data_IF_758631303726
#
_entry.id   IF_758631303726
#
_cell.length_a   1.000
_cell.length_b   1.000
_cell.length_c   1.000
_cell.angle_alpha   90.00
_cell.angle_beta   90.00
_cell.angle_gamma   90.00
#
_symmetry.space_group_name_H-M   'P 1'
#
loop_
_entity.id
_entity.type
_entity.pdbx_description
1 polymer ?
#
# COMPACT_ATOMS: atom_id res chain seq x y z
N UNK A 1 -8.71 22.96 14.47
CA UNK A 1 -7.48 21.97 14.51
C UNK A 1 -7.25 21.41 13.63
N UNK A 2 -6.06 21.03 12.57
CA UNK A 2 -5.92 20.50 11.33
C UNK A 2 -6.29 18.91 11.62
N UNK A 3 -6.67 18.74 10.66
CA UNK A 3 -7.55 17.37 9.90
C UNK A 3 -5.83 16.83 9.31
N UNK A 4 -5.74 15.20 9.35
CA UNK A 4 -4.87 14.85 8.99
C UNK A 4 -5.16 13.73 8.25
N UNK A 5 -4.34 13.11 7.40
CA UNK A 5 -4.75 11.72 6.63
C UNK A 5 -2.94 10.84 6.80
N UNK A 6 -3.76 9.74 7.34
CA UNK A 6 -2.84 8.63 7.58
C UNK A 6 -2.40 7.15 6.16
N UNK A 7 -2.22 7.32 5.53
CA UNK A 7 -1.98 6.33 4.26
C UNK A 7 -1.24 5.02 4.80
N UNK A 8 -2.27 3.89 4.47
CA UNK A 8 -2.08 2.69 4.28
C UNK A 8 -1.97 2.12 3.21
N UNK A 9 -1.14 1.14 2.28
CA UNK A 9 -0.79 0.48 1.68
C UNK A 9 0.51 -0.14 1.04
N UNK A 10 0.36 -1.85 0.89
CA UNK A 10 1.77 -2.17 0.41
C UNK A 10 2.47 -1.86 -0.65
N UNK A 11 3.75 -1.61 -0.71
CA UNK A 11 4.76 -1.79 -1.58
C UNK A 11 3.89 -2.37 -2.65
N UNK A 12 4.47 -1.23 -3.90
CA UNK A 12 4.01 -1.52 -5.31
C UNK A 12 2.49 -1.25 -5.20
N UNK A 13 1.87 -0.47 -4.06
CA UNK A 13 0.07 -0.28 -4.89
C UNK A 13 -0.02 1.28 -5.49
N UNK A 14 0.78 2.16 -5.37
CA UNK A 14 0.64 2.96 -5.88
C UNK A 14 0.39 4.65 -4.47
N UNK A 15 0.83 3.97 -3.96
CA UNK A 15 0.75 4.87 -2.31
C UNK A 15 1.52 6.09 -2.17
N UNK A 16 2.76 6.40 -3.40
CA UNK A 16 3.28 7.49 -3.31
C UNK A 16 2.74 8.11 -4.47
N UNK A 17 2.35 8.15 -5.16
CA UNK A 17 1.37 8.79 -6.14
C UNK A 17 0.01 9.49 -5.56
N UNK A 18 -0.98 8.93 -4.76
CA UNK A 18 -1.40 9.29 -4.08
C UNK A 18 -1.44 9.90 -2.55
N UNK A 19 0.02 9.64 -2.00
CA UNK A 19 0.53 10.80 -1.35
C UNK A 19 0.76 12.19 -2.20
N UNK A 20 0.93 12.18 -3.12
CA UNK A 20 1.25 13.79 -4.38
C UNK A 20 -0.39 14.39 -4.18
N UNK A 21 -1.09 13.34 -5.22
CA UNK A 21 -2.14 13.87 -5.66
C UNK A 21 -3.02 14.11 -4.19
N UNK A 22 -2.88 14.30 -3.05
CA UNK A 22 -3.30 14.63 -1.61
C UNK A 22 -2.92 16.12 -1.39
N UNK A 23 -1.49 16.43 -1.66
CA UNK A 23 -0.40 17.02 -1.45
C UNK A 23 -0.85 18.22 -2.39
N UNK A 24 -1.54 17.84 -3.68
CA UNK A 24 -1.70 19.03 -4.69
C UNK A 24 -2.64 19.68 -4.52
N UNK A 25 -3.79 18.70 -3.72
CA UNK A 25 -5.52 18.76 -4.24
C UNK A 25 -5.88 19.06 -2.86
N UNK A 26 -5.55 18.95 -1.42
CA UNK A 26 -5.89 19.66 0.14
C UNK A 26 -5.00 20.12 1.17
N UNK A 27 -5.80 20.81 1.47
CA UNK A 27 -5.05 21.13 2.80
C UNK A 27 -5.01 20.20 3.60
N UNK A 28 -4.60 18.96 3.67
CA UNK A 28 -4.77 17.75 4.52
C UNK A 28 -3.08 17.18 4.96
N UNK A 29 -2.14 17.50 5.76
CA UNK A 29 -1.25 17.09 6.14
C UNK A 29 -1.17 15.42 6.16
N UNK A 30 -0.18 14.76 5.56
CA UNK A 30 -0.04 12.87 5.50
C UNK A 30 0.96 13.13 6.55
N UNK A 31 0.67 12.26 7.41
CA UNK A 31 1.34 11.47 8.80
C UNK A 31 1.94 10.94 8.20
N UNK A 32 3.44 10.73 8.76
CA UNK A 32 4.96 10.57 8.30
C UNK A 32 4.82 8.84 8.13
N UNK A 33 4.88 8.23 7.01
CA UNK A 33 4.86 7.09 6.89
C UNK A 33 6.09 6.52 6.61
N UNK A 34 7.25 6.97 6.37
CA UNK A 34 8.62 6.37 6.23
C UNK A 34 9.54 6.99 7.31
N UNK A 35 10.72 6.65 7.57
CA UNK A 35 11.52 7.13 8.26
C UNK A 35 11.90 8.11 7.86
N UNK A 36 12.80 9.36 8.73
CA UNK A 36 13.24 10.45 8.00
C UNK A 36 14.64 10.35 7.55
N UNK A 37 15.23 10.93 6.15
CA UNK A 37 16.49 11.16 5.47
C UNK A 37 17.64 11.38 6.67
N UNK A 38 17.82 11.61 7.44
CA UNK A 38 18.48 10.88 8.17
C UNK A 38 18.93 9.81 8.84
N UNK A 39 17.72 9.27 9.69
CA UNK A 39 17.68 8.02 10.14
C UNK A 39 17.52 7.23 8.72
N UNK A 40 17.36 6.91 7.88
CA UNK A 40 17.74 6.33 6.46
C UNK A 40 19.04 6.43 6.52
N UNK A 41 19.98 7.18 6.46
CA UNK A 41 21.44 7.90 5.92
C UNK A 41 22.13 6.86 6.65
N UNK A 42 21.91 6.92 8.16
CA UNK A 42 22.67 5.94 9.16
C UNK A 42 22.15 4.03 8.97
N UNK A 43 21.05 4.29 8.58
CA UNK A 43 20.96 3.02 8.38
C UNK A 43 21.44 2.61 7.59
N UNK A 44 21.80 3.03 6.51
CA UNK A 44 22.08 2.54 5.25
C UNK A 44 23.53 1.84 5.04
N UNK A 45 24.23 2.55 6.16
CA UNK A 45 25.80 2.11 6.51
C UNK A 45 25.63 0.84 7.43
N UNK A 46 24.57 0.32 7.52
CA UNK A 46 24.78 -1.16 7.71
C UNK A 46 23.31 -1.93 7.20
N UNK A 47 23.76 -2.11 6.11
CA UNK A 47 22.64 -3.18 5.46
C UNK A 47 22.04 -4.11 5.96
N UNK A 48 20.89 -4.31 5.96
CA UNK A 48 20.60 -5.74 5.92
C UNK A 48 19.66 -6.11 8.14
N UNK A 49 20.30 -4.86 8.56
CA UNK A 49 20.17 -4.41 9.94
C UNK A 49 19.00 -3.95 10.14
N UNK A 50 18.09 -3.78 10.02
CA UNK A 50 16.26 -2.88 10.05
C UNK A 50 16.54 -2.30 11.24
N UNK A 51 16.79 -2.73 12.11
CA UNK A 51 16.19 -2.26 13.61
C UNK A 51 16.48 -0.94 14.02
N UNK A 52 16.69 0.19 13.40
CA UNK A 52 16.80 1.47 13.37
C UNK A 52 15.41 2.06 12.90
N UNK A 53 15.10 1.76 11.93
CA UNK A 53 13.44 1.84 11.43
C UNK A 53 12.59 1.29 12.17
N UNK A 54 12.67 0.49 12.79
CA UNK A 54 12.03 -0.76 13.47
C UNK A 54 11.75 0.26 15.09
N UNK A 55 12.55 0.47 15.37
CA UNK A 55 12.85 1.14 16.81
C UNK A 55 12.16 2.68 16.78
N UNK A 56 12.53 3.29 15.72
CA UNK A 56 11.90 4.65 14.88
C UNK A 56 10.15 4.22 15.16
N UNK A 57 9.60 3.21 14.24
CA UNK A 57 8.23 2.88 14.63
C UNK A 57 7.52 2.48 15.73
N UNK A 58 8.26 1.87 15.78
CA UNK A 58 8.06 1.72 17.67
C UNK A 58 8.00 2.75 18.72
N UNK A 59 8.96 3.29 18.84
CA UNK A 59 8.70 4.79 19.62
C UNK A 59 7.52 5.93 19.04
N UNK A 60 7.76 5.88 17.99
CA UNK A 60 7.06 7.42 17.44
C UNK A 60 5.44 6.73 16.82
N UNK A 61 5.16 5.84 17.14
CA UNK A 61 4.04 5.23 16.87
C UNK A 61 2.48 6.03 16.95
N UNK A 62 3.11 6.55 18.49
CA UNK A 62 1.65 7.08 18.70
C UNK A 62 1.54 8.91 18.19
N UNK A 63 2.70 9.23 17.37
CA UNK A 63 2.69 10.55 16.56
C UNK A 63 2.39 10.36 15.36
N UNK A 64 2.81 9.23 14.54
CA UNK A 64 3.00 8.64 12.89
C UNK A 64 2.03 7.20 12.80
N UNK A 65 1.18 6.89 13.08
CA UNK A 65 0.35 5.62 13.39
C UNK A 65 1.54 4.59 12.94
N UNK A 66 2.97 4.62 12.62
CA UNK A 66 3.49 3.42 12.37
C UNK A 66 3.68 3.46 10.78
N UNK A 67 4.50 2.45 10.03
CA UNK A 67 4.96 1.88 8.80
C UNK A 67 3.86 1.83 8.49
N UNK A 68 3.70 3.11 6.89
CA UNK A 68 2.57 3.33 5.75
C UNK A 68 2.35 1.60 5.09
N UNK A 69 3.27 0.70 4.68
CA UNK A 69 3.15 -0.57 4.43
C UNK A 69 2.91 -1.33 5.72
N UNK A 70 2.82 -1.41 6.53
CA UNK A 70 2.47 -2.32 8.19
C UNK A 70 0.70 -2.88 7.50
N UNK A 71 0.90 -4.01 8.26
CA UNK A 71 -0.55 -4.18 8.50
C UNK A 71 -0.86 -3.27 9.70
N UNK A 72 -2.17 -2.92 9.35
CA UNK A 72 -2.90 -2.11 10.59
C UNK A 72 -3.69 -2.78 11.55
N UNK A 73 -3.60 -2.44 12.73
CA UNK A 73 -3.93 -2.82 14.62
C UNK A 73 -4.78 -1.54 14.55
N UNK A 74 -5.99 -1.91 14.60
CA UNK A 74 -6.98 -0.96 14.81
C UNK A 74 -7.35 -0.90 16.05
N UNK A 75 -7.37 -1.64 17.21
CA UNK A 75 -7.29 -1.91 18.07
C UNK A 75 -6.02 -0.89 18.69
N UNK A 76 -5.13 -0.92 18.56
CA UNK A 76 -3.85 0.13 19.00
C UNK A 76 -4.16 1.53 18.10
N UNK A 77 -4.17 1.43 17.19
CA UNK A 77 -4.84 2.98 16.28
C UNK A 77 -5.65 3.63 17.28
N UNK A 78 -6.89 2.82 17.33
CA UNK A 78 -7.64 3.32 18.32
C UNK A 78 -7.91 4.09 19.27
N UNK A 79 -6.53 3.60 20.07
CA UNK A 79 -6.43 4.09 21.74
C UNK A 79 -5.50 5.27 21.24
N UNK A 80 -4.75 5.54 20.12
CA UNK A 80 -4.06 6.40 19.97
C UNK A 80 -4.32 7.85 20.44
N UNK A 81 -3.88 8.92 21.22
CA UNK A 81 -4.00 10.29 21.20
C UNK A 81 -4.60 10.98 20.14
N UNK A 82 -4.00 11.05 19.13
CA UNK A 82 -3.99 11.52 18.09
C UNK A 82 -5.25 11.37 17.05
N UNK A 83 -5.83 9.79 16.81
CA UNK A 83 -6.83 9.22 16.53
C UNK A 83 -8.28 9.56 17.45
N UNK A 84 -8.05 9.15 18.83
CA UNK A 84 -8.77 9.52 19.60
C UNK A 84 -10.23 11.16 19.50
N UNK A 85 -8.74 12.04 18.96
CA UNK A 85 -8.99 13.79 19.08
C UNK A 85 -9.80 13.41 17.66
N UNK A 86 -10.40 12.62 16.91
CA UNK A 86 -10.98 12.81 15.27
C UNK A 86 -9.72 13.86 14.80
N UNK A 87 -8.92 13.78 14.72
CA UNK A 87 -7.88 13.98 13.63
C UNK A 87 -7.29 13.48 12.47
N UNK A 88 -7.36 12.05 12.70
CA UNK A 88 -6.97 11.42 11.33
C UNK A 88 -7.82 10.44 10.50
N UNK A 89 -8.24 10.91 8.94
CA UNK A 89 -8.83 9.68 8.35
C UNK A 89 -7.46 8.57 8.05
N UNK A 90 -8.27 7.44 8.32
CA UNK A 90 -7.24 6.52 7.20
C UNK A 90 -7.92 6.33 5.95
N UNK A 91 -6.63 6.33 5.24
CA UNK A 91 -7.12 5.71 3.75
C UNK A 91 -5.86 4.62 3.44
N UNK A 92 -6.73 3.40 2.99
CA UNK A 92 -5.56 2.38 2.84
C UNK A 92 -5.89 1.98 1.27
N UNK A 93 -4.96 1.59 0.93
CA UNK A 93 -4.99 1.42 -1.00
C UNK A 93 -4.35 -0.44 -0.90
N UNK A 94 -5.51 -0.66 -2.02
CA UNK A 94 -5.41 -1.95 -2.47
C UNK A 94 -4.86 -2.11 -3.72
N UNK A 95 -4.30 -2.54 -4.43
CA UNK A 95 -4.22 -3.32 -6.02
C UNK A 95 -4.63 -4.43 -6.30
N UNK A 96 -4.93 -5.16 -7.55
CA UNK A 96 -5.65 -6.21 -7.94
C UNK A 96 -4.36 -6.90 -7.58
N UNK A 97 -4.85 -8.20 -6.94
CA UNK A 97 -3.89 -9.18 -6.34
C UNK A 97 -2.59 -9.57 -7.17
N UNK A 98 -2.83 -10.37 -8.82
CA UNK A 98 -2.11 -10.51 -9.85
C UNK A 98 -1.53 -9.58 -9.84
N UNK A 99 -2.00 -7.97 -10.10
CA UNK A 99 -0.87 -7.06 -10.85
C UNK A 99 0.07 -6.63 -9.87
N UNK A 100 -0.28 -6.97 -8.56
CA UNK A 100 0.59 -6.71 -7.34
C UNK A 100 1.56 -8.03 -7.07
N UNK A 101 1.26 -9.12 -7.78
CA UNK A 101 2.49 -10.22 -7.47
C UNK A 101 3.39 -10.08 -8.44
N UNK A 102 3.06 -9.15 -9.54
CA UNK A 102 4.27 -9.62 -10.60
C UNK A 102 4.70 -7.93 -10.48
N UNK A 103 4.61 -6.75 -9.54
CA UNK A 103 5.40 -5.18 -9.08
C UNK A 103 5.87 -5.92 -7.97
N UNK A 104 5.45 -6.80 -7.56
CA UNK A 104 6.35 -7.32 -6.15
C UNK A 104 7.90 -8.05 -6.90
N UNK A 105 7.03 -9.39 -7.42
CA UNK A 105 8.09 -10.15 -8.26
C UNK A 105 9.61 -9.11 -9.05
N UNK A 106 9.16 -8.14 -9.64
CA UNK A 106 9.84 -6.96 -10.50
C UNK A 106 10.53 -6.50 -9.17
N UNK A 107 10.36 -6.44 -8.38
CA UNK A 107 11.08 -5.05 -7.24
C UNK A 107 10.92 -5.64 -5.71
N UNK A 108 11.30 -6.72 -5.42
CA UNK A 108 11.37 -7.54 -4.34
C UNK A 108 11.73 -6.39 -3.15
N UNK A 109 11.16 -7.13 -2.11
CA UNK A 109 11.69 -5.86 -0.69
C UNK A 109 12.16 -7.25 0.59
N UNK A 110 13.13 -6.66 1.02
CA UNK A 110 13.63 -7.59 2.20
C UNK A 110 13.98 -9.18 1.82
N UNK A 111 14.14 -9.03 0.22
CA UNK A 111 14.60 -10.40 -0.28
C UNK A 111 15.21 -10.17 -1.20
N UNK A 112 16.79 -11.45 -0.75
CA UNK A 112 17.99 -11.27 -1.23
C UNK A 112 18.67 -12.56 -1.79
N UNK A 113 18.21 -12.75 -3.37
CA UNK A 113 18.30 -14.24 -3.54
C UNK A 113 19.78 -13.72 -4.39
N UNK A 114 20.49 -14.70 -4.37
CA UNK A 114 21.70 -15.19 -5.21
C UNK A 114 21.44 -15.35 -6.57
N UNK A 115 20.96 -16.47 -7.11
CA UNK A 115 19.82 -16.13 -8.21
C UNK A 115 18.05 -15.75 -8.39
N UNK A 116 17.51 -15.05 -9.01
CA UNK A 116 16.32 -14.29 -8.87
C UNK A 116 15.38 -15.96 -9.47
N UNK A 117 14.84 -16.09 -8.68
CA UNK A 117 13.83 -17.23 -8.95
C UNK A 117 12.84 -17.23 -10.34
N UNK A 118 12.35 -17.94 -11.21
CA UNK A 118 11.18 -17.81 -11.91
C UNK A 118 9.98 -17.24 -10.95
N UNK A 119 8.51 -16.56 -11.81
CA UNK A 119 7.64 -16.07 -11.56
C UNK A 119 7.34 -17.19 -10.43
N UNK A 120 6.82 -18.29 -10.70
CA UNK A 120 6.09 -19.52 -10.38
C UNK A 120 6.50 -20.30 -9.12
N UNK A 121 8.48 -20.28 -9.03
CA UNK A 121 9.12 -20.45 -8.18
C UNK A 121 8.46 -19.37 -7.42
N UNK A 122 8.70 -18.26 -7.28
CA UNK A 122 8.94 -17.00 -6.31
C UNK A 122 7.27 -17.22 -5.73
N UNK A 123 6.33 -17.41 -6.03
CA UNK A 123 4.96 -17.84 -5.23
C UNK A 123 4.40 -18.54 -4.22
N UNK A 124 5.71 -19.47 -4.26
CA UNK A 124 5.71 -20.30 -3.60
C UNK A 124 6.64 -20.61 -2.39
N UNK A 125 7.45 -19.56 -2.42
CA UNK A 125 8.39 -19.32 -1.64
C UNK A 125 7.90 -18.47 -0.18
N UNK A 126 8.55 -18.48 0.96
CA UNK A 126 7.90 -18.15 2.34
C UNK A 126 8.32 -16.68 2.67
N UNK A 127 7.61 -16.00 2.61
CA UNK A 127 8.25 -13.92 2.67
C UNK A 127 8.89 -13.97 3.97
N UNK A 128 9.78 -13.11 4.11
CA UNK A 128 10.30 -12.62 5.43
C UNK A 128 9.64 -11.28 5.50
N UNK A 129 9.56 -10.95 6.55
CA UNK A 129 8.69 -9.78 6.92
C UNK A 129 9.57 -9.05 7.90
N UNK A 130 9.44 -7.94 8.19
CA UNK A 130 10.40 -7.18 9.38
C UNK A 130 9.24 -6.77 10.65
N UNK A 131 9.92 -6.03 11.36
CA UNK A 131 8.78 -6.24 13.07
C UNK A 131 7.97 -4.88 12.54
N UNK A 132 8.52 -3.80 12.29
CA UNK A 132 7.14 -2.81 12.09
C UNK A 132 6.07 -3.20 10.67
N UNK A 133 6.36 -4.06 10.24
CA UNK A 133 5.41 -4.70 9.16
C UNK A 133 3.91 -5.07 10.31
N UNK A 134 3.88 -5.29 11.25
CA UNK A 134 2.84 -5.45 11.98
C UNK A 134 2.32 -7.08 12.06
N UNK A 135 3.67 -8.10 11.20
CA UNK A 135 3.08 -9.54 11.46
C UNK A 135 3.77 -10.85 11.17
N UNK A 136 3.68 -12.05 11.22
CA UNK A 136 4.81 -12.72 11.76
C UNK A 136 6.33 -12.70 10.75
N UNK A 137 7.37 -13.03 11.62
CA UNK A 137 8.13 -12.82 10.80
C UNK A 137 8.31 -13.56 9.23
N UNK A 138 7.99 -14.75 9.29
CA UNK A 138 7.81 -15.45 8.34
C UNK A 138 6.25 -15.37 8.54
N UNK A 139 5.63 -15.21 6.86
CA UNK A 139 4.13 -15.82 6.05
C UNK A 139 4.89 -16.79 5.10
N UNK A 140 3.73 -17.65 4.44
CA UNK A 140 3.68 -18.60 3.93
C UNK A 140 4.03 -18.75 2.47
N UNK A 141 3.84 -16.98 2.30
CA UNK A 141 3.43 -16.92 0.53
C UNK A 141 3.65 -15.38 -0.16
N UNK A 142 4.34 -14.95 -0.86
CA UNK A 142 3.84 -13.49 -1.29
C UNK A 142 2.01 -13.48 -1.46
N UNK A 143 1.86 -14.38 -1.91
CA UNK A 143 0.00 -14.99 -2.02
C UNK A 143 -0.41 -14.30 -0.62
N UNK A 144 -0.24 -14.85 0.87
CA UNK A 144 -0.59 -14.89 1.81
C UNK A 144 -0.23 -13.42 2.10
N UNK A 145 1.10 -12.79 2.28
CA UNK A 145 1.49 -11.62 2.54
C UNK A 145 0.29 -11.04 1.98
N UNK A 146 -0.57 -10.55 0.42
CA UNK A 146 -1.36 -10.39 -0.10
C UNK A 146 -2.81 -10.01 1.03
N UNK A 147 -3.38 -11.78 1.36
CA UNK A 147 -4.08 -11.74 2.26
C UNK A 147 -4.55 -10.89 3.34
N UNK A 148 -2.75 -11.18 3.84
CA UNK A 148 -2.90 -10.52 5.67
C UNK A 148 -3.15 -9.20 5.80
N UNK A 149 -2.46 -8.70 4.51
CA UNK A 149 -2.64 -7.27 4.78
C UNK A 149 -3.62 -6.19 4.22
N UNK A 150 -4.10 -7.11 3.28
CA UNK A 150 -5.64 -6.16 3.06
C UNK A 150 -6.74 -6.75 3.49
N UNK A 151 -6.52 -7.70 4.74
CA UNK A 151 -7.59 -8.44 5.49
C UNK A 151 -7.25 -7.50 6.57
N UNK A 152 -6.17 -6.61 7.57
CA UNK A 152 -5.73 -6.09 8.33
C UNK A 152 -6.59 -4.49 8.05
N UNK A 153 -6.67 -4.23 6.25
CA UNK A 153 -7.47 -3.04 6.16
C UNK A 153 -8.87 -2.68 6.28
N UNK A 154 -9.14 -3.96 6.15
CA UNK A 154 -10.90 -4.45 6.31
C UNK A 154 -11.05 -4.47 7.83
N UNK A 155 -10.62 -5.47 8.60
CA UNK A 155 -11.07 -5.97 9.92
C UNK A 155 -11.03 -5.12 10.94
N UNK A 156 -11.91 -4.52 11.58
CA UNK A 156 -12.08 -3.74 12.36
C UNK A 156 -11.76 -2.09 11.50
N UNK A 157 -12.29 -1.52 10.57
CA UNK A 157 -11.95 -0.50 10.17
C UNK A 157 -12.85 0.40 11.14
N UNK A 158 -12.89 1.35 10.91
CA UNK A 158 -13.70 2.45 11.27
C UNK A 158 -14.49 3.51 10.00
N UNK A 159 -15.13 2.67 9.68
CA UNK A 159 -16.21 3.05 8.62
C UNK A 159 -16.81 4.51 8.62
N UNK A 160 -16.73 5.20 9.86
CA UNK A 160 -16.84 6.25 9.54
C UNK A 160 -15.33 7.52 9.12
N UNK A 161 -14.27 6.97 9.11
CA UNK A 161 -13.06 7.46 9.16
C UNK A 161 -11.98 6.67 8.31
N UNK A 162 -12.30 5.30 8.17
CA UNK A 162 -11.52 4.85 7.01
C UNK A 162 -12.04 4.80 5.85
N UNK A 163 -11.08 5.01 4.47
CA UNK A 163 -11.41 5.12 3.50
C UNK A 163 -10.89 3.84 2.64
N UNK A 164 -11.42 2.89 1.91
CA UNK A 164 -10.75 2.01 1.06
C UNK A 164 -10.92 2.27 -0.13
N UNK A 165 -9.37 2.27 -0.95
CA UNK A 165 -9.45 2.71 -1.86
C UNK A 165 -8.64 1.56 -3.23
N UNK A 166 -9.50 1.39 -4.59
CA UNK A 166 -8.33 0.24 -5.07
C UNK A 166 -7.30 1.38 -5.96
N UNK A 167 -6.11 0.41 -6.05
CA UNK A 167 -4.89 1.52 -6.94
C UNK A 167 -5.27 2.14 -8.19
N UNK A 168 -6.02 1.20 -8.74
CA UNK A 168 -6.55 1.48 -10.27
C UNK A 168 -7.65 2.13 -10.19
N UNK A 169 -8.50 3.12 -9.10
CA UNK A 169 -9.74 4.00 -8.59
C UNK A 169 -8.72 5.20 -8.64
N UNK A 170 -7.10 5.40 -8.67
CA UNK A 170 -6.66 6.51 -9.17
C UNK A 170 -5.65 6.87 -10.03
N UNK A 171 -6.09 5.70 -10.93
CA UNK A 171 -5.69 5.78 -12.39
C UNK A 171 -7.21 6.24 -13.29
N UNK A 172 -8.62 5.33 -13.17
CA UNK A 172 -9.25 5.33 -13.48
C UNK A 172 -9.91 7.14 -13.39
N UNK A 173 -10.38 7.95 -11.87
CA UNK A 173 -10.92 9.41 -12.04
C UNK A 173 -9.62 9.59 -10.61
N UNK A 174 -9.11 10.23 -10.62
CA UNK A 174 -7.80 10.46 -9.50
C UNK A 174 -8.91 11.95 -8.78
N UNK A 175 -9.11 12.80 -9.43
CA UNK A 175 -10.43 13.52 -8.88
C UNK A 175 -11.13 13.15 -8.30
N UNK A 176 -12.01 12.00 -8.21
CA UNK A 176 -13.32 11.53 -7.78
C UNK A 176 -12.81 11.10 -6.39
N UNK A 177 -11.42 9.92 -6.55
CA UNK A 177 -10.81 9.96 -5.32
C UNK A 177 -10.37 11.40 -4.53
N UNK A 178 -9.98 11.94 -4.77
CA UNK A 178 -9.58 13.51 -3.86
C UNK A 178 -10.86 14.00 -3.25
N UNK A 179 -11.92 13.92 -3.65
CA UNK A 179 -13.08 14.33 -3.40
C UNK A 179 -14.03 13.20 -2.40
N UNK A 180 -13.51 12.11 -2.88
CA UNK A 180 -13.86 11.01 -1.57
C UNK A 180 -13.15 11.17 -0.22
N UNK A 181 -12.09 11.65 -0.41
CA UNK A 181 -10.94 11.78 0.75
C UNK A 181 -11.20 13.03 1.13
N UNK A 182 -11.62 13.79 0.53
CA UNK A 182 -12.18 15.19 1.55
C UNK A 182 -13.36 15.12 2.31
N UNK A 183 -13.96 14.57 0.97
CA UNK A 183 -16.02 14.15 1.79
C UNK A 183 -15.30 13.66 2.89
N UNK A 184 -14.86 12.42 3.11
CA UNK A 184 -14.54 11.51 4.99
C UNK A 184 -13.51 12.28 5.91
N UNK A 185 -12.71 13.21 5.00
CA UNK A 185 -12.06 13.81 6.09
C UNK A 185 -12.67 15.28 6.51
N UNK A 186 -14.17 15.48 6.00
CA UNK A 186 -14.37 17.20 6.30
C UNK A 186 -13.26 17.98 6.14
N UNK A 187 -13.04 18.03 4.99
CA UNK A 187 -11.79 18.80 3.90
C UNK A 187 -12.27 19.50 2.84
N UNK A 188 -11.99 20.65 2.66
CA UNK A 188 -12.36 21.16 1.21
C UNK A 188 -11.20 21.04 0.48
N UNK A 189 -11.42 20.86 -0.84
CA UNK A 189 -10.90 20.81 -1.76
C UNK A 189 -10.34 22.00 -2.70
N UNK A 190 -9.21 21.84 -3.30
CA UNK A 190 -8.94 23.36 -4.28
C UNK A 190 -9.87 23.93 -4.93
N UNK A 191 -9.66 24.62 -5.88
CA UNK A 191 -11.06 25.12 -7.05
C UNK A 191 -10.41 24.35 -7.92
N UNK A 192 -9.39 23.95 -8.62
CA UNK A 192 -8.92 23.33 -9.60
C UNK A 192 -8.27 21.98 -9.22
N UNK A 193 -8.23 21.16 -9.79
CA UNK A 193 -7.58 19.28 -9.60
C UNK A 193 -6.55 19.26 -10.82
N UNK A 194 -5.40 19.10 -9.69
CA UNK A 194 -3.85 19.06 -10.18
C UNK A 194 -3.45 17.49 -10.04
N UNK A 195 -2.96 17.11 -11.72
CA UNK A 195 -3.60 15.69 -11.56
C UNK A 195 -1.25 15.33 -11.48
N UNK A 196 -0.73 14.04 -11.16
CA UNK A 196 0.73 14.19 -11.59
C UNK A 196 1.02 13.05 -12.82
N UNK A 197 1.58 14.01 -13.67
CA UNK A 197 1.77 13.41 -15.20
C UNK A 197 2.77 12.37 -15.35
N UNK A 198 4.14 13.02 -14.81
CA UNK A 198 5.25 12.38 -14.78
C UNK A 198 5.47 11.21 -13.77
N UNK A 199 5.83 10.23 -14.07
CA UNK A 199 6.40 8.71 -13.13
C UNK A 199 7.18 9.27 -12.22
N UNK A 200 7.45 8.58 -11.19
CA UNK A 200 8.08 9.13 -9.58
C UNK A 200 9.22 7.84 -9.57
N UNK A 201 8.90 6.85 -10.70
CA UNK A 201 9.96 5.67 -10.46
C UNK A 201 10.77 5.69 -12.02
N UNK A 202 10.53 5.92 -13.23
CA UNK A 202 10.89 5.72 -14.34
C UNK A 202 10.76 6.97 -15.42
N UNK A 203 11.20 8.04 -15.62
CA UNK A 203 11.03 9.24 -16.31
C UNK A 203 10.40 8.86 -17.79
N UNK A 204 10.87 7.68 -18.26
CA UNK A 204 10.18 7.68 -19.70
C UNK A 204 8.74 6.84 -19.82
N UNK A 205 8.03 7.11 -18.20
CA UNK A 205 6.78 7.05 -18.59
C UNK A 205 5.93 7.80 -17.85
N UNK A 206 5.06 7.98 -18.12
CA UNK A 206 3.67 8.93 -17.56
C UNK A 206 2.30 8.37 -16.89
N UNK A 207 1.41 9.30 -16.30
CA UNK A 207 -0.15 8.92 -16.20
C UNK A 207 -0.72 8.21 -17.15
N UNK A 208 -0.64 8.36 -18.40
CA UNK A 208 -1.74 7.63 -19.63
C UNK A 208 -0.69 6.06 -19.59
N UNK A 209 0.50 5.79 -19.97
CA UNK A 209 1.24 4.72 -19.46
C UNK A 209 0.89 3.86 -18.63
N UNK A 210 0.52 3.95 -17.24
CA UNK A 210 0.54 3.62 -16.26
C UNK A 210 -1.18 3.26 -16.10
N UNK A 211 -1.90 4.03 -16.60
CA UNK A 211 -3.65 4.05 -16.61
C UNK A 211 -3.56 2.85 -17.76
N UNK A 212 -2.65 2.76 -19.23
CA UNK A 212 -2.89 2.30 -20.00
C UNK A 212 -2.76 0.52 -19.98
N UNK A 213 -1.58 0.74 -18.84
CA UNK A 213 -1.15 -0.42 -18.52
C UNK A 213 -1.60 -1.66 -17.88
N UNK A 214 -2.57 -0.64 -16.64
CA UNK A 214 -3.28 -1.26 -15.34
C UNK A 214 -4.39 -1.18 -16.06
N UNK A 215 -5.26 -0.45 -16.70
CA UNK A 215 -6.60 -0.53 -16.98
C UNK A 215 -6.88 -1.35 -17.93
N UNK A 216 -6.06 -1.43 -18.68
CA UNK A 216 -6.08 -3.06 -20.16
C UNK A 216 -5.47 -4.04 -20.11
N UNK A 217 -5.69 -4.35 -18.76
CA UNK A 217 -4.88 -5.54 -18.14
C UNK A 217 -3.58 -5.98 -18.98
N UNK A 218 -2.71 -4.76 -19.42
CA UNK A 218 -1.78 -5.13 -20.05
C UNK A 218 -0.47 -5.78 -19.30
N UNK A 219 -0.34 -6.00 -18.15
CA UNK A 219 0.34 -6.65 -16.65
C UNK A 219 -0.21 -8.03 -17.15
N UNK A 220 -1.54 -9.13 -17.44
CA UNK A 220 -1.69 -10.39 -17.73
C UNK A 220 -1.39 -11.20 -18.30
N UNK A 221 -0.30 -10.07 -19.72
CA UNK A 221 0.64 -11.14 -20.26
C UNK A 221 2.03 -11.97 -20.12
N UNK A 222 2.29 -11.40 -18.50
CA UNK A 222 3.26 -11.66 -17.50
C UNK A 222 2.95 -12.65 -16.56
N UNK A 223 1.43 -13.30 -17.15
CA UNK A 223 1.15 -14.49 -16.12
C UNK A 223 1.03 -15.65 -17.03
N UNK A 224 1.34 -16.83 -16.56
CA UNK A 224 1.06 -18.25 -16.81
C UNK A 224 -0.09 -18.91 -16.57
N UNK A 225 -1.02 -19.49 -16.98
CA UNK A 225 -2.15 -20.55 -16.29
C UNK A 225 -2.04 -21.04 -15.34
N UNK A 226 -0.44 -21.57 -15.08
CA UNK A 226 0.24 -22.36 -14.24
C UNK A 226 0.33 -21.23 -12.45
N UNK A 227 0.58 -20.15 -13.37
CA UNK A 227 0.73 -19.24 -11.97
C UNK A 227 -0.59 -18.90 -11.51
N UNK A 228 -1.67 -18.67 -12.79
CA UNK A 228 -3.06 -18.02 -11.92
C UNK A 228 -4.08 -19.50 -11.21
N UNK A 229 -3.67 -20.46 -11.61
CA UNK A 229 -4.10 -21.42 -10.74
C UNK A 229 -3.41 -21.19 -9.28
N UNK A 230 -2.04 -21.62 -8.79
CA UNK A 230 -1.28 -21.08 -8.27
C UNK A 230 -1.78 -19.67 -7.07
N UNK A 231 -2.06 -19.01 -7.89
CA UNK A 231 -2.35 -17.79 -7.28
C UNK A 231 -3.89 -18.11 -6.37
N UNK A 232 -4.99 -19.00 -7.42
CA UNK A 232 -6.13 -18.77 -7.17
C UNK A 232 -6.23 -19.77 -5.84
N UNK A 233 -5.76 -20.74 -5.91
CA UNK A 233 -5.41 -21.75 -5.02
C UNK A 233 -5.18 -21.19 -2.92
N UNK A 234 -4.42 -20.13 -3.65
CA UNK A 234 -3.96 -19.22 -2.20
C UNK A 234 -4.56 -17.89 -1.56
N UNK A 235 -5.09 -17.24 -3.18
CA UNK A 235 -5.94 -16.13 -2.80
C UNK A 235 -7.14 -16.34 -1.66
N UNK A 236 -7.68 -15.40 -0.65
CA UNK A 236 -8.67 -15.22 0.34
C UNK A 236 -9.74 -14.25 -1.09
N UNK A 237 -10.63 -15.31 -1.34
CA UNK A 237 -11.58 -15.10 -1.94
C UNK A 237 -12.47 -14.24 -1.60
N UNK A 238 -12.81 -14.22 -0.13
CA UNK A 238 -13.74 -13.09 0.47
C UNK A 238 -12.75 -11.58 0.12
N UNK A 239 -11.93 -11.86 1.21
CA UNK A 239 -10.83 -10.26 0.99
C UNK A 239 -11.51 -10.15 -0.70
N UNK A 240 -10.97 -10.74 -1.97
CA UNK A 240 -10.75 -10.10 -3.48
C UNK A 240 -11.88 -9.84 -3.75
N UNK A 241 -13.19 -10.53 -3.38
CA UNK A 241 -14.31 -10.15 -3.56
C UNK A 241 -14.78 -8.36 -2.44
N UNK A 242 -14.37 -8.56 -1.71
CA UNK A 242 -14.70 -7.45 -0.37
C UNK A 242 -13.97 -5.95 -0.76
N UNK A 243 -13.03 -6.23 -1.83
CA UNK A 243 -11.93 -5.31 -2.66
C UNK A 243 -12.42 -4.55 -3.86
N UNK A 244 -13.49 -5.52 -4.59
CA UNK A 244 -14.03 -5.25 -5.88
C UNK A 244 -13.50 -5.79 -7.07
N UNK A 245 -12.46 -6.91 -6.34
CA UNK A 245 -11.72 -7.92 -7.31
C UNK A 245 -12.44 -8.83 -7.91
N UNK A 246 -12.08 -9.36 -9.37
CA UNK A 246 -12.12 -11.03 -9.42
C UNK A 246 -11.26 -11.78 -9.52
N UNK A 247 -11.52 -13.28 -9.31
CA UNK A 247 -10.35 -13.87 -9.66
C UNK A 247 -10.56 -14.22 -10.86
N UNK A 248 -8.95 -14.56 -11.90
CA UNK A 248 -9.01 -14.74 -13.34
C UNK A 248 -9.34 -16.41 -13.50
N UNK A 249 -10.16 -16.15 -14.42
CA UNK A 249 -10.75 -18.00 -15.20
C UNK A 249 -9.28 -18.60 -15.74
N UNK A 250 -8.88 -19.67 -14.82
CA UNK A 250 -8.35 -20.72 -15.23
C UNK A 250 -8.20 -21.71 -16.52
#
# INVERSE_FOLDING_TARGET
MNKLVKIYGERNTNTNYLGELIRLNLVLPELPGVVPANIKRYQDKWPGNEWLRDLYFLSSYGRNLGWKHAAVDWPRLKKTGIYKRNRVTVVTLTKNPYAWLLSLYKRPYHQYYAKKPTFSEFLERPWKTVWREGMPRWVESPVHLWNAKNASYLREADEGRALHLRAEDTLIDPQQVINRIAHVAGVTTASEFHNVLRSTKDDSKDFDYYRQYYLSDGWRAGLSENDVKVINKKLDRAIVDRFGYALISS
#
